data_IF_345158140461
#
_entry.id   IF_345158140461
#
_cell.length_a   1.000
_cell.length_b   1.000
_cell.length_c   1.000
_cell.angle_alpha   90.00
_cell.angle_beta   90.00
_cell.angle_gamma   90.00
#
_symmetry.space_group_name_H-M   'P 1'
#
loop_
_entity.id
_entity.type
_entity.pdbx_description
1 polymer ?
#
# COMPACT_ATOMS: atom_id res chain seq x y z
N UNK A 1 -7.41 8.07 11.40
CA UNK A 1 -8.20 6.91 11.30
C UNK A 1 -9.27 6.71 10.29
N UNK A 2 -10.45 6.87 10.26
CA UNK A 2 -11.24 6.98 9.73
C UNK A 2 -11.35 7.01 8.24
N UNK A 3 -10.56 8.46 8.55
CA UNK A 3 -10.49 8.83 6.18
C UNK A 3 -9.53 7.71 6.11
N UNK A 4 -8.28 7.49 6.58
CA UNK A 4 -7.70 5.91 5.92
C UNK A 4 -8.33 5.39 5.39
N UNK A 5 -9.10 4.73 6.34
CA UNK A 5 -10.02 3.53 5.83
C UNK A 5 -11.04 3.57 4.69
N UNK A 6 -11.82 5.05 4.88
CA UNK A 6 -12.78 5.18 3.88
C UNK A 6 -11.86 5.37 2.99
N UNK A 7 -10.69 5.96 2.59
CA UNK A 7 -9.80 6.01 1.16
C UNK A 7 -9.24 4.90 0.60
N UNK A 8 -8.99 3.85 1.38
CA UNK A 8 -8.83 2.45 1.03
C UNK A 8 -9.94 1.63 0.19
N UNK A 9 -11.36 2.04 1.20
CA UNK A 9 -12.41 1.81 0.26
C UNK A 9 -13.17 2.10 -0.76
N UNK A 10 -12.95 3.31 -0.98
CA UNK A 10 -13.16 4.18 -1.67
C UNK A 10 -12.99 4.70 -2.83
N UNK A 11 -11.29 4.92 -2.80
CA UNK A 11 -10.34 5.03 -3.94
C UNK A 11 -10.47 4.52 -5.03
N UNK A 12 -11.32 4.71 -6.42
CA UNK A 12 -10.85 4.03 -7.44
C UNK A 12 -9.35 4.30 -8.55
N UNK A 13 -9.10 5.29 -8.10
CA UNK A 13 -8.20 5.29 -9.65
C UNK A 13 -6.36 5.59 -8.76
N UNK A 14 -6.39 5.40 -7.30
CA UNK A 14 -5.24 5.39 -6.73
C UNK A 14 -4.37 4.15 -5.95
N UNK A 15 -3.28 4.14 -6.09
CA UNK A 15 -2.34 3.19 -6.40
C UNK A 15 -2.13 2.58 -5.00
N UNK A 16 -1.83 2.94 -3.95
CA UNK A 16 -1.99 2.94 -2.54
C UNK A 16 -2.43 3.86 -1.81
N UNK A 17 -2.82 3.88 -0.29
CA UNK A 17 -2.86 5.02 0.64
C UNK A 17 -2.39 4.71 1.36
N UNK A 18 -1.02 5.61 1.64
CA UNK A 18 0.08 6.19 2.72
C UNK A 18 0.30 7.13 3.65
N UNK A 19 0.56 6.62 4.97
CA UNK A 19 0.81 7.37 5.81
C UNK A 19 2.46 7.93 6.13
N UNK A 20 2.56 8.99 6.36
CA UNK A 20 4.12 9.45 6.49
C UNK A 20 4.23 9.51 8.15
N UNK A 21 5.24 8.59 8.27
CA UNK A 21 5.77 8.52 9.60
C UNK A 21 7.10 9.22 9.64
N UNK A 22 7.67 9.38 9.13
CA UNK A 22 9.22 10.61 9.04
C UNK A 22 9.40 11.23 7.82
N UNK A 23 10.05 12.17 7.87
CA UNK A 23 10.47 12.88 6.64
C UNK A 23 11.75 13.35 6.99
N UNK A 24 12.89 12.73 6.50
CA UNK A 24 14.61 13.13 6.77
C UNK A 24 15.13 13.29 5.94
N UNK A 25 16.17 14.03 5.89
CA UNK A 25 17.54 13.67 4.85
C UNK A 25 18.38 12.68 5.16
N UNK A 26 18.32 12.12 3.82
CA UNK A 26 19.40 10.71 4.22
C UNK A 26 20.63 10.80 2.96
N UNK A 27 21.67 11.08 2.89
CA UNK A 27 22.58 10.78 2.48
C UNK A 27 23.20 9.49 1.81
N UNK A 28 22.90 8.53 2.51
CA UNK A 28 23.09 7.45 2.55
C UNK A 28 23.09 6.40 3.63
N UNK A 29 23.13 4.78 3.38
CA UNK A 29 22.24 3.86 4.01
C UNK A 29 22.31 3.44 5.19
N UNK A 30 23.28 4.40 6.10
CA UNK A 30 23.34 4.46 7.74
C UNK A 30 22.45 5.67 8.06
N UNK A 31 22.43 6.63 7.41
CA UNK A 31 21.37 7.82 7.77
C UNK A 31 19.71 7.35 7.41
N UNK A 32 19.68 6.64 6.43
CA UNK A 32 18.46 6.07 6.64
C UNK A 32 18.36 4.69 7.51
N UNK A 33 19.15 4.09 8.18
CA UNK A 33 18.72 2.76 9.11
C UNK A 33 18.65 3.43 10.60
N UNK A 34 19.58 5.05 11.04
CA UNK A 34 19.24 5.32 12.17
C UNK A 34 18.22 6.09 11.78
N UNK A 35 17.59 7.08 11.20
CA UNK A 35 16.40 7.86 11.02
C UNK A 35 14.85 6.74 10.90
N UNK A 36 15.28 5.27 10.20
CA UNK A 36 14.19 4.06 10.62
C UNK A 36 13.89 3.88 11.66
N UNK A 37 15.43 3.39 12.92
CA UNK A 37 14.98 3.34 13.86
C UNK A 37 14.87 4.26 14.95
N UNK A 38 14.89 5.60 15.19
CA UNK A 38 14.41 6.70 15.52
C UNK A 38 12.88 6.66 15.59
N UNK A 39 11.90 5.52 14.74
CA UNK A 39 10.63 6.29 14.72
C UNK A 39 10.02 4.71 16.12
N UNK A 40 8.87 5.45 16.70
CA UNK A 40 8.34 4.48 18.02
C UNK A 40 7.75 3.11 17.33
N UNK A 41 8.39 2.38 16.69
CA UNK A 41 7.93 0.97 15.86
C UNK A 41 6.79 0.08 16.67
N UNK A 42 6.94 0.34 18.58
CA UNK A 42 6.26 -0.32 19.20
C UNK A 42 4.98 0.06 19.74
N UNK A 43 4.57 1.14 19.11
CA UNK A 43 3.17 2.00 18.69
C UNK A 43 2.67 1.65 17.31
N UNK A 44 3.95 1.30 16.48
CA UNK A 44 2.78 1.43 15.23
C UNK A 44 2.54 -0.58 14.77
N UNK A 45 3.35 -1.04 14.91
CA UNK A 45 4.22 -2.43 15.05
C UNK A 45 3.39 -3.45 15.93
N UNK A 46 2.54 -4.87 16.13
CA UNK A 46 2.38 -5.92 16.96
C UNK A 46 3.72 -6.29 17.51
N UNK A 47 4.35 -6.61 18.45
CA UNK A 47 5.34 -7.14 19.11
C UNK A 47 5.50 -8.36 18.26
N UNK A 48 4.82 -9.54 18.21
CA UNK A 48 4.68 -10.68 18.08
C UNK A 48 4.21 -10.85 16.50
N UNK A 49 4.13 -9.42 15.77
CA UNK A 49 3.41 -9.61 14.06
C UNK A 49 4.12 -10.21 12.88
N UNK A 50 3.44 -9.49 11.94
CA UNK A 50 4.45 -9.84 10.87
C UNK A 50 4.29 -8.93 9.65
N UNK A 51 5.68 -8.30 9.59
CA UNK A 51 5.45 -7.07 8.53
C UNK A 51 6.75 -7.53 7.53
N UNK A 52 6.67 -6.73 6.33
CA UNK A 52 6.58 -6.48 4.98
C UNK A 52 7.33 -5.25 4.62
N UNK A 53 8.37 -4.89 4.24
CA UNK A 53 9.02 -3.69 3.69
C UNK A 53 9.31 -3.33 2.22
N UNK A 54 8.87 -2.55 1.99
CA UNK A 54 9.12 -2.34 0.14
C UNK A 54 9.53 -0.69 0.02
N UNK A 55 10.19 -0.66 -0.82
CA UNK A 55 11.25 0.39 -1.31
C UNK A 55 11.70 1.09 -2.82
N UNK A 56 11.13 2.67 -2.92
CA UNK A 56 11.38 2.72 -4.14
C UNK A 56 12.55 3.49 -4.32
N UNK A 57 13.77 3.94 -4.81
CA UNK A 57 14.76 4.75 -4.33
C UNK A 57 15.40 5.36 -5.95
N UNK A 58 15.57 6.69 -6.11
CA UNK A 58 16.11 7.60 -7.05
C UNK A 58 17.46 7.92 -6.59
N UNK A 59 18.03 7.33 -5.79
CA UNK A 59 19.37 8.13 -5.75
C UNK A 59 20.37 7.42 -6.40
N UNK A 60 21.99 8.25 -6.53
CA UNK A 60 22.60 7.65 -7.24
C UNK A 60 24.13 6.48 -6.16
N UNK A 61 23.78 7.11 -5.48
CA UNK A 61 24.88 6.01 -4.01
C UNK A 61 24.15 4.48 -4.27
N UNK A 62 23.10 4.06 -4.36
CA UNK A 62 22.27 2.86 -4.29
C UNK A 62 21.78 2.63 -5.64
N UNK A 63 22.72 1.24 -6.09
CA UNK A 63 22.51 0.80 -7.09
C UNK A 63 21.24 -0.58 -6.68
N UNK A 64 21.29 -1.35 -5.84
CA UNK A 64 20.76 -2.09 -5.72
C UNK A 64 19.47 -1.44 -4.73
N UNK A 65 18.48 -1.69 -5.25
CA UNK A 65 16.98 -1.12 -4.75
C UNK A 65 16.28 -2.19 -3.48
N UNK A 66 16.65 -3.45 -2.96
CA UNK A 66 16.59 -4.45 -2.48
C UNK A 66 17.02 -3.98 -0.94
N UNK A 67 18.40 -3.50 -1.16
CA UNK A 67 19.00 -3.07 -0.02
C UNK A 67 18.68 -1.77 1.24
N UNK A 68 17.82 -1.19 0.80
CA UNK A 68 17.06 0.11 1.58
C UNK A 68 15.93 -0.50 2.36
N UNK A 69 15.22 -1.78 1.65
CA UNK A 69 14.13 -2.53 2.50
C UNK A 69 14.96 -3.33 3.45
N UNK A 70 16.38 -4.24 2.94
CA UNK A 70 17.04 -4.66 3.94
C UNK A 70 17.00 -3.95 5.27
N UNK A 71 17.60 -2.54 5.35
CA UNK A 71 18.57 -2.27 6.47
C UNK A 71 17.06 -1.33 6.97
N UNK A 72 15.96 -0.92 6.34
CA UNK A 72 14.70 -0.73 7.12
C UNK A 72 14.55 -1.69 8.17
N UNK A 73 14.27 -2.90 7.32
CA UNK A 73 14.08 -4.08 8.25
C UNK A 73 14.53 -4.38 9.44
N UNK A 74 16.14 -4.20 9.26
CA UNK A 74 16.84 -4.53 10.27
C UNK A 74 16.74 -3.67 11.54
N UNK A 75 16.33 -2.21 11.06
CA UNK A 75 16.36 -1.39 11.82
C UNK A 75 15.33 -0.91 12.70
N UNK A 76 14.38 -1.62 11.88
CA UNK A 76 12.77 -1.85 12.70
C UNK A 76 13.25 -3.08 13.90
N UNK A 77 13.42 -4.42 13.45
CA UNK A 77 13.70 -4.70 14.21
C UNK A 77 14.87 -4.78 15.71
N UNK A 78 16.08 -4.30 15.05
CA UNK A 78 16.78 -3.77 16.35
C UNK A 78 15.78 -2.74 17.32
N UNK A 79 15.07 -1.83 16.83
CA UNK A 79 14.41 -1.08 17.81
C UNK A 79 13.23 -1.80 18.12
N UNK A 80 12.74 -2.82 17.73
CA UNK A 80 11.39 -3.47 18.59
C UNK A 80 12.18 -4.52 19.87
N UNK A 81 13.24 -5.19 19.56
CA UNK A 81 14.41 -6.34 20.02
C UNK A 81 14.53 -5.16 21.49
N UNK A 82 14.97 -4.08 21.42
CA UNK A 82 15.62 -3.11 21.86
C UNK A 82 14.52 -2.31 23.22
N UNK A 83 13.40 -2.39 22.71
CA UNK A 83 12.22 -1.65 23.58
C UNK A 83 10.91 -2.74 23.78
N UNK A 84 11.06 -3.95 23.46
CA UNK A 84 9.91 -4.81 23.50
C UNK A 84 10.40 -5.85 24.08
N UNK A 85 11.31 -6.11 23.85
CA UNK A 85 12.09 -7.33 23.63
C UNK A 85 11.70 -8.36 22.89
N UNK A 86 11.45 -8.10 21.69
CA UNK A 86 10.30 -9.04 20.91
C UNK A 86 10.99 -8.77 19.35
N UNK A 87 11.05 -9.95 18.88
CA UNK A 87 11.23 -9.89 17.25
C UNK A 87 9.42 -10.04 16.25
N UNK A 88 9.34 -9.09 16.21
CA UNK A 88 8.44 -9.37 14.92
C UNK A 88 9.02 -9.97 13.72
N UNK A 89 8.32 -11.28 13.13
CA UNK A 89 8.87 -11.67 11.72
C UNK A 89 8.56 -10.97 10.81
N UNK A 90 9.14 -10.96 9.68
CA UNK A 90 9.58 -10.34 8.54
C UNK A 90 9.89 -10.89 7.30
N UNK A 91 9.40 -10.50 5.91
CA UNK A 91 9.29 -11.20 4.71
C UNK A 91 8.93 -10.36 3.77
N UNK A 92 8.78 -11.55 2.46
CA UNK A 92 8.46 -10.55 1.14
C UNK A 92 7.19 -10.80 1.02
N UNK A 93 6.20 -11.35 1.76
CA UNK A 93 4.57 -11.89 1.62
C UNK A 93 3.89 -10.24 2.21
N UNK A 94 2.73 -10.34 1.70
CA UNK A 94 1.83 -9.26 1.91
C UNK A 94 0.73 -9.59 3.01
N UNK A 95 1.15 -9.87 3.56
CA UNK A 95 0.77 -10.48 5.15
C UNK A 95 0.87 -9.09 6.06
N UNK A 96 0.28 -8.95 7.54
CA UNK A 96 0.21 -7.98 8.00
C UNK A 96 0.70 -6.75 8.10
N UNK A 97 1.48 -6.06 8.85
CA UNK A 97 1.54 -4.38 8.35
C UNK A 97 2.85 -4.40 7.09
N UNK A 98 2.43 -2.86 6.36
CA UNK A 98 2.97 -3.02 5.91
C UNK A 98 4.43 -1.58 5.59
N UNK A 99 4.95 -1.28 5.54
CA UNK A 99 5.94 -0.65 5.53
C UNK A 99 6.61 -0.08 4.27
N UNK A 100 6.48 1.52 3.82
CA UNK A 100 7.09 1.33 2.73
C UNK A 100 7.69 2.85 2.45
N UNK A 101 9.20 2.65 1.77
CA UNK A 101 10.03 3.97 1.81
C UNK A 101 9.91 4.31 0.85
N UNK A 102 9.85 5.76 0.24
CA UNK A 102 10.34 6.70 -0.93
C UNK A 102 11.51 7.47 -0.45
N UNK A 103 12.47 7.06 -1.15
CA UNK A 103 14.06 7.78 -1.17
C UNK A 103 14.17 8.38 -2.34
N UNK A 104 14.43 9.69 -2.48
CA UNK A 104 14.72 10.35 -4.19
C UNK A 104 15.82 11.63 -3.47
N UNK A 105 17.01 11.69 -4.10
CA UNK A 105 18.49 12.30 -3.84
C UNK A 105 18.42 12.06 -2.52
N UNK A 106 18.61 13.14 -1.53
CA UNK A 106 18.51 12.83 -0.28
C UNK A 106 17.95 13.04 0.58
N UNK A 107 16.48 12.94 0.26
CA UNK A 107 14.79 13.16 1.16
C UNK A 107 14.80 11.68 0.70
N UNK A 108 14.23 11.01 1.90
CA UNK A 108 13.63 9.56 2.42
C UNK A 108 12.31 9.91 3.62
N UNK A 109 11.83 9.84 2.64
CA UNK A 109 10.38 9.70 3.50
C UNK A 109 9.78 8.01 3.63
N UNK A 110 9.32 7.79 4.99
CA UNK A 110 9.49 6.41 5.54
C UNK A 110 7.27 6.78 5.77
N UNK A 111 6.84 5.66 5.47
CA UNK A 111 5.46 5.94 5.59
C UNK A 111 4.76 4.01 6.15
N UNK A 112 4.24 4.15 7.38
CA UNK A 112 2.63 3.08 6.83
C UNK A 112 2.18 2.76 5.30
N UNK A 113 2.02 1.88 4.95
CA UNK A 113 1.49 0.99 3.41
C UNK A 113 0.21 0.29 4.19
N UNK A 114 -1.25 1.65 4.27
CA UNK A 114 -2.55 1.05 4.95
C UNK A 114 -3.13 0.27 3.58
N UNK A 115 -2.82 0.14 2.61
CA UNK A 115 -3.43 -0.65 1.35
C UNK A 115 -2.70 -1.78 1.44
N UNK A 116 -1.30 -2.60 1.75
CA UNK A 116 -0.57 -3.82 1.42
C UNK A 116 -0.56 -3.78 -0.16
N UNK A 117 -1.70 -5.05 -0.56
CA UNK A 117 -1.72 -5.03 -1.91
C UNK A 117 -2.15 -3.80 -2.65
N UNK A 118 -1.64 -3.24 -3.83
CA UNK A 118 -2.13 -2.28 -4.85
C UNK A 118 -3.43 -2.35 -4.61
N UNK A 119 -4.31 -1.22 -4.62
CA UNK A 119 -5.98 -0.98 -4.23
C UNK A 119 -6.50 -1.48 -6.11
N UNK A 120 -5.31 -1.46 -7.21
CA UNK A 120 -5.61 -1.86 -8.73
C UNK A 120 -5.99 -3.45 -8.44
N UNK A 121 -5.76 -4.74 -7.18
CA UNK A 121 -5.94 -5.56 -7.11
C UNK A 121 -7.36 -5.75 -6.12
N UNK A 122 -8.73 -5.46 -6.92
CA UNK A 122 -9.68 -5.54 -5.94
C UNK A 122 -10.62 -6.59 -5.52
N UNK A 123 -10.40 -7.99 -5.69
CA UNK A 123 -10.59 -8.99 -5.47
C UNK A 123 -11.53 -9.67 -6.19
N UNK A 124 -12.08 -9.61 -7.03
CA UNK A 124 -13.11 -9.78 -7.64
C UNK A 124 -12.92 -10.80 -9.20
N UNK A 125 -11.16 -10.19 -9.56
CA UNK A 125 -10.94 -10.74 -10.67
C UNK A 125 -10.18 -12.49 -10.29
N UNK A 126 -11.20 -13.61 -10.95
CA UNK A 126 -10.92 -14.86 -10.53
C UNK A 126 -10.13 -15.42 -11.69
N UNK A 127 -10.43 -15.08 -12.69
CA UNK A 127 -9.60 -15.59 -14.04
C UNK A 127 -8.87 -14.58 -14.74
N UNK A 128 -7.30 -14.40 -14.50
CA UNK A 128 -6.32 -12.80 -14.71
C UNK A 128 -6.35 -13.70 -16.85
N UNK A 129 -6.71 -12.73 -17.77
CA UNK A 129 -6.07 -12.86 -19.16
C UNK A 129 -4.88 -12.62 -18.90
N UNK A 130 -4.39 -12.76 -20.52
CA UNK A 130 -2.61 -12.62 -20.55
C UNK A 130 -2.23 -11.53 -20.27
N UNK A 131 -3.32 -10.29 -20.70
CA UNK A 131 -2.28 -9.61 -20.23
C UNK A 131 -3.79 -8.18 -19.71
N UNK A 132 -4.58 -8.42 -18.59
CA UNK A 132 -5.52 -7.61 -18.10
C UNK A 132 -5.06 -6.25 -17.72
N UNK A 133 -6.20 -5.57 -18.25
CA UNK A 133 -6.06 -3.91 -17.70
C UNK A 133 -5.98 -3.50 -16.38
N UNK A 134 -5.45 -3.14 -15.59
CA UNK A 134 -5.71 -2.43 -13.96
C UNK A 134 -6.65 -1.60 -13.83
N UNK A 135 -7.11 -2.42 -12.65
CA UNK A 135 -8.26 -1.87 -12.33
C UNK A 135 -8.43 -0.22 -12.30
N UNK A 136 -7.67 0.01 -11.64
CA UNK A 136 -7.65 1.65 -11.10
C UNK A 136 -7.25 2.37 -12.42
N UNK A 137 -6.81 2.09 -13.11
CA UNK A 137 -6.85 2.62 -14.98
C UNK A 137 -8.29 2.83 -15.66
N UNK A 138 -8.58 1.42 -15.67
CA UNK A 138 -10.35 1.13 -16.47
C UNK A 138 -10.95 2.40 -15.45
N UNK A 139 -10.77 2.41 -14.17
CA UNK A 139 -11.94 3.20 -13.38
C UNK A 139 -11.47 4.56 -13.53
N UNK A 140 -10.22 4.96 -13.87
CA UNK A 140 -10.00 6.19 -14.32
C UNK A 140 -10.10 6.35 -15.83
N UNK A 141 -10.10 5.85 -17.13
CA UNK A 141 -10.39 6.08 -17.87
C UNK A 141 -12.41 6.00 -18.35
N UNK A 142 -13.04 5.26 -17.17
CA UNK A 142 -14.81 5.63 -17.30
C UNK A 142 -14.53 7.03 -16.63
N UNK A 143 -14.14 7.17 -15.53
CA UNK A 143 -13.71 8.83 -14.89
C UNK A 143 -13.93 9.87 -15.55
N UNK A 144 -13.17 9.77 -16.82
CA UNK A 144 -12.44 11.09 -17.66
C UNK A 144 -13.47 10.92 -18.79
N UNK A 145 -13.82 9.80 -19.25
CA UNK A 145 -14.87 9.77 -19.97
C UNK A 145 -16.12 10.66 -19.77
N UNK A 146 -16.74 11.09 -18.43
CA UNK A 146 -17.64 12.10 -17.97
C UNK A 146 -19.13 10.65 -18.41
N UNK A 147 -18.94 9.99 -18.48
CA UNK A 147 -20.48 8.88 -18.00
C UNK A 147 -21.07 9.14 -17.08
N UNK A 148 -22.18 9.67 -17.66
CA UNK A 148 -23.37 10.27 -16.92
C UNK A 148 -24.15 9.03 -16.16
N UNK A 149 -23.94 7.47 -16.36
CA UNK A 149 -23.96 6.40 -15.58
C UNK A 149 -25.68 5.60 -15.90
N UNK A 150 -26.47 6.62 -16.92
CA UNK A 150 -27.92 6.42 -17.25
C UNK A 150 -27.84 6.03 -18.75
N UNK A 151 -26.89 6.45 -19.57
CA UNK A 151 -26.89 6.21 -21.26
C UNK A 151 -26.36 4.84 -20.83
N UNK A 152 -26.53 3.88 -22.02
CA UNK A 152 -25.90 2.45 -22.54
C UNK A 152 -24.46 2.40 -22.52
N UNK A 153 -23.52 1.85 -21.90
CA UNK A 153 -22.20 1.22 -21.68
C UNK A 153 -22.18 0.65 -22.48
N UNK A 154 -21.23 0.29 -23.55
CA UNK A 154 -20.42 -0.75 -24.42
C UNK A 154 -19.33 -0.71 -24.14
N UNK A 155 -18.24 -2.00 -24.09
CA UNK A 155 -17.21 -2.60 -24.59
C UNK A 155 -17.08 -3.32 -25.09
N UNK A 156 -16.90 -3.14 -26.89
CA UNK A 156 -16.87 -4.14 -27.64
C UNK A 156 -15.76 -4.81 -27.48
N UNK A 157 -14.32 -4.80 -26.91
CA UNK A 157 -13.11 -5.34 -26.71
C UNK A 157 -12.93 -5.39 -25.48
N UNK A 158 -13.86 -6.19 -24.97
CA UNK A 158 -14.19 -6.02 -23.28
C UNK A 158 -13.05 -6.88 -22.51
N UNK A 159 -12.19 -7.60 -23.54
CA UNK A 159 -11.16 -8.34 -22.95
C UNK A 159 -11.58 -9.54 -21.47
N UNK A 160 -11.23 -9.53 -20.56
CA UNK A 160 -11.60 -9.71 -19.28
C UNK A 160 -12.31 -9.42 -18.47
N UNK A 161 -12.89 -8.24 -18.91
CA UNK A 161 -14.26 -7.48 -18.59
C UNK A 161 -14.10 -6.49 -17.91
N UNK A 162 -12.15 -6.47 -17.82
CA UNK A 162 -12.22 -5.12 -16.40
C UNK A 162 -13.05 -3.87 -16.44
N UNK A 163 -12.82 -3.27 -17.97
CA UNK A 163 -13.62 -1.94 -17.85
C UNK A 163 -15.31 -1.75 -17.85
N UNK A 164 -15.97 -2.78 -17.97
CA UNK A 164 -17.34 -3.52 -17.78
C UNK A 164 -17.65 -3.60 -16.36
N UNK A 165 -17.09 -3.99 -15.50
CA UNK A 165 -17.42 -4.77 -14.30
C UNK A 165 -16.79 -3.23 -13.64
N UNK A 166 -15.72 -2.25 -13.77
CA UNK A 166 -15.65 -0.58 -12.85
C UNK A 166 -16.80 -0.13 -13.15
N UNK A 167 -17.10 0.09 -14.69
CA UNK A 167 -18.31 0.80 -15.16
C UNK A 167 -19.88 0.13 -14.25
N UNK A 168 -20.01 -1.17 -13.93
CA UNK A 168 -21.05 -1.54 -13.42
C UNK A 168 -20.51 -0.99 -11.74
N UNK A 169 -19.38 -1.40 -11.15
CA UNK A 169 -19.28 -0.98 -10.03
C UNK A 169 -19.33 0.73 -9.70
N UNK A 170 -18.91 1.71 -10.07
CA UNK A 170 -19.53 2.86 -10.36
C UNK A 170 -21.08 3.64 -10.25
N UNK A 171 -21.45 2.46 -11.77
CA UNK A 171 -22.92 2.85 -11.78
C UNK A 171 -23.78 2.36 -10.24
N UNK A 172 -23.71 1.58 -10.02
CA UNK A 172 -23.84 0.76 -8.52
C UNK A 172 -23.57 1.07 -7.16
N UNK A 173 -22.64 2.10 -7.50
CA UNK A 173 -21.83 3.08 -6.02
C UNK A 173 -20.95 1.91 -4.83
N UNK A 174 -20.91 0.87 -5.89
CA UNK A 174 -20.32 -0.42 -5.43
C UNK A 174 -18.75 0.01 -4.55
N UNK A 175 -18.24 -0.20 -3.51
CA UNK A 175 -16.87 0.36 -3.07
C UNK A 175 -15.70 -0.61 -3.69
N UNK A 176 -14.77 -0.19 -4.51
CA UNK A 176 -13.99 -0.98 -5.17
C UNK A 176 -13.03 -1.66 -4.16
N UNK A 177 -12.79 -1.11 -2.67
CA UNK A 177 -12.27 -1.93 -1.42
C UNK A 177 -12.97 -3.16 -1.03
N UNK A 178 -14.44 -3.51 -1.86
CA UNK A 178 -15.51 -4.38 -0.44
C UNK A 178 -14.50 -5.69 -0.78
N UNK A 179 -14.25 -6.18 -1.28
CA UNK A 179 -13.52 -8.08 -1.42
C UNK A 179 -12.29 -7.78 -1.47
N UNK A 180 -11.71 -6.96 -0.54
CA UNK A 180 -10.70 -7.82 -0.32
C UNK A 180 -10.11 -6.92 1.33
N UNK A 181 -8.95 -7.46 2.08
CA UNK A 181 -8.55 -6.89 2.88
C UNK A 181 -7.62 -6.03 3.03
N UNK A 182 -6.60 -5.04 4.49
CA UNK A 182 -6.01 -4.28 4.02
C UNK A 182 -5.05 -4.26 4.92
N UNK A 183 -3.94 -4.06 4.50
CA UNK A 183 -2.74 -3.69 5.85
C UNK A 183 -3.10 -2.73 6.92
N UNK A 184 -3.96 -1.63 7.04
CA UNK A 184 -3.87 -1.56 7.99
C UNK A 184 -5.03 -2.12 8.90
N UNK A 185 -5.52 -3.09 8.49
CA UNK A 185 -6.21 -4.14 9.69
C UNK A 185 -5.22 -4.40 10.98
N UNK A 186 -4.18 -4.93 10.70
CA UNK A 186 -3.33 -5.44 11.55
C UNK A 186 -2.09 -4.01 12.32
N UNK A 187 -2.73 -2.86 12.05
CA UNK A 187 -2.21 -2.24 13.08
C UNK A 187 -2.71 -1.94 14.32
N UNK A 188 -1.94 -2.14 15.42
CA UNK A 188 -2.60 -1.87 16.60
C UNK A 188 -3.29 -0.87 16.99
N UNK A 189 -3.40 0.51 16.48
CA UNK A 189 -4.15 1.14 16.97
C UNK A 189 -5.01 1.77 15.91
N UNK A 190 -5.27 0.23 15.25
CA UNK A 190 -6.75 0.73 14.44
C UNK A 190 -7.60 -0.15 14.69
N UNK A 191 -9.10 0.00 15.53
CA UNK A 191 -9.57 -1.17 16.30
C UNK A 191 -10.94 -1.70 15.14
N UNK A 192 -10.84 -3.07 14.75
CA UNK A 192 -11.45 -3.24 13.60
C UNK A 192 -13.42 -3.35 14.05
N UNK A 193 -13.57 -2.43 14.69
CA UNK A 193 -15.22 -2.06 14.91
C UNK A 193 -15.00 -0.80 13.92
N UNK A 194 -14.26 -0.18 13.19
CA UNK A 194 -14.23 0.93 12.82
C UNK A 194 -14.06 0.09 10.72
N UNK A 195 -14.42 -1.00 10.78
CA UNK A 195 -14.10 -1.77 9.77
C UNK A 195 -16.26 -1.98 8.79
#
# INVERSE_FOLDING_TARGET
MRDVMRLNLFLRTAHRVLVPLLRTTCRNIRDLYEAVRSIDWENQLEPDGYFSVSSVVHNFTIRDTRIPSLYTKDAIVDRMREKCQRRPDSGGENIGAAVFVYWEKDEAIIYLDTSGEPLSKRGYRKIPGSAPMQETLAAACIMAMGWNKRSPFLSPMCGSGTIAIEAAMLMNNIAPGKSRGFAAESFPFIKRSLW
#
